data_IF_197850992890
#
_entry.id   IF_197850992890
#
_cell.length_a   1.000
_cell.length_b   1.000
_cell.length_c   1.000
_cell.angle_alpha   90.00
_cell.angle_beta   90.00
_cell.angle_gamma   90.00
#
_symmetry.space_group_name_H-M   'P 1'
#
loop_
_entity.id
_entity.type
_entity.pdbx_description
1 polymer ?
#
# COMPACT_ATOMS: atom_id res chain seq x y z
N UNK A 1 5.81 -18.50 -2.65
CA UNK A 1 6.70 -18.76 -2.04
C UNK A 1 6.85 -19.70 -1.26
N UNK A 2 6.02 -20.77 -0.81
CA UNK A 2 5.84 -22.10 0.20
C UNK A 2 6.18 -23.25 -0.96
N UNK A 3 5.63 -23.34 -2.46
CA UNK A 3 5.76 -24.43 -3.25
C UNK A 3 6.39 -24.77 -3.91
N UNK A 4 6.95 -23.45 -4.43
CA UNK A 4 8.05 -23.42 -5.38
C UNK A 4 9.63 -22.87 -5.07
N UNK A 5 9.72 -21.62 -4.18
CA UNK A 5 10.74 -20.66 -4.09
C UNK A 5 11.43 -21.08 -3.10
N UNK A 6 10.86 -21.34 -1.66
CA UNK A 6 11.73 -22.09 -0.39
C UNK A 6 12.03 -23.36 -0.94
N UNK A 7 11.56 -24.09 -1.63
CA UNK A 7 12.18 -25.70 -1.39
C UNK A 7 13.18 -25.78 -2.76
N UNK A 8 13.32 -25.04 -3.44
CA UNK A 8 14.15 -24.56 -4.40
C UNK A 8 15.66 -24.40 -3.48
N UNK A 9 15.47 -23.21 -2.47
CA UNK A 9 16.39 -22.96 -1.86
C UNK A 9 16.79 -23.78 -0.52
N UNK A 10 16.10 -24.67 -0.09
CA UNK A 10 16.73 -25.04 1.08
C UNK A 10 16.85 -26.53 0.43
N UNK A 11 17.18 -26.61 -0.69
CA UNK A 11 17.22 -28.38 -1.10
C UNK A 11 16.18 -29.48 -1.00
N UNK A 12 15.70 -30.35 -2.47
CA UNK A 12 14.59 -31.04 -2.15
C UNK A 12 14.86 -32.01 -1.35
N UNK A 13 15.51 -32.06 -0.19
CA UNK A 13 15.79 -32.82 0.68
C UNK A 13 14.52 -33.78 1.75
N UNK A 14 14.15 -32.40 1.88
CA UNK A 14 12.87 -32.65 3.14
C UNK A 14 12.03 -31.64 2.87
N UNK A 15 10.73 -31.71 1.64
CA UNK A 15 9.32 -30.94 2.11
C UNK A 15 8.94 -30.60 3.11
N UNK A 16 8.76 -31.95 3.98
CA UNK A 16 7.81 -32.32 5.21
C UNK A 16 8.60 -31.02 6.58
N UNK A 17 9.79 -30.97 6.49
CA UNK A 17 10.64 -30.56 7.81
C UNK A 17 10.59 -28.86 6.84
N UNK A 18 10.47 -28.20 5.60
CA UNK A 18 10.79 -27.17 4.94
C UNK A 18 8.85 -26.27 5.56
N UNK A 19 7.57 -27.68 5.28
CA UNK A 19 6.39 -27.45 5.54
C UNK A 19 6.25 -26.81 6.69
N UNK A 20 6.90 -27.46 7.77
CA UNK A 20 6.47 -27.47 8.97
C UNK A 20 7.60 -25.99 9.68
N UNK A 21 8.63 -25.93 9.12
CA UNK A 21 9.38 -24.41 9.63
C UNK A 21 8.67 -23.50 8.96
N UNK A 22 8.12 -22.95 7.64
CA UNK A 22 7.57 -22.51 7.45
C UNK A 22 6.38 -22.33 8.13
N UNK A 23 5.10 -23.17 8.41
CA UNK A 23 4.49 -23.02 9.51
C UNK A 23 4.85 -21.85 11.27
N UNK A 24 6.08 -22.91 11.32
CA UNK A 24 6.30 -22.37 13.13
C UNK A 24 6.67 -20.87 12.42
N UNK A 25 6.96 -20.53 11.65
CA UNK A 25 7.24 -19.13 11.05
C UNK A 25 5.95 -18.17 11.33
N UNK A 26 5.21 -18.67 10.15
CA UNK A 26 3.73 -18.19 10.59
C UNK A 26 2.98 -18.36 11.53
N UNK A 27 3.38 -19.24 12.40
CA UNK A 27 2.83 -19.10 13.96
C UNK A 27 3.63 -18.37 15.03
N UNK A 28 4.63 -18.15 14.87
CA UNK A 28 4.93 -17.33 15.42
C UNK A 28 4.75 -15.79 15.47
N UNK A 29 4.35 -15.37 14.25
CA UNK A 29 3.52 -14.04 14.18
C UNK A 29 1.97 -13.65 14.28
N UNK A 30 1.84 -15.20 15.26
CA UNK A 30 0.55 -15.01 15.22
C UNK A 30 -0.05 -14.15 16.42
N UNK A 31 0.73 -13.97 17.44
CA UNK A 31 0.82 -12.85 18.17
C UNK A 31 0.60 -10.91 17.39
N UNK A 32 1.14 -10.90 16.26
CA UNK A 32 1.43 -9.89 15.61
C UNK A 32 0.01 -9.70 15.04
N UNK A 33 -0.83 -11.15 14.45
CA UNK A 33 -1.83 -11.04 13.40
C UNK A 33 -3.38 -11.03 14.77
N UNK A 34 -3.03 -10.94 15.88
CA UNK A 34 -3.72 -10.91 16.61
C UNK A 34 -4.18 -9.58 17.00
N UNK A 35 -3.30 -8.88 17.28
CA UNK A 35 -2.98 -7.69 17.80
C UNK A 35 -3.37 -6.72 16.67
N UNK A 36 -3.39 -6.69 15.26
CA UNK A 36 -3.62 -6.15 14.67
C UNK A 36 -5.13 -5.92 14.51
N UNK A 37 -5.92 -7.10 14.40
CA UNK A 37 -6.97 -7.66 14.45
C UNK A 37 -7.83 -6.66 15.55
N UNK A 38 -7.48 -6.91 16.88
CA UNK A 38 -7.74 -5.69 17.56
C UNK A 38 -7.79 -4.54 17.39
N UNK A 39 -6.86 -4.27 17.34
CA UNK A 39 -6.62 -2.60 16.53
C UNK A 39 -7.38 -2.43 15.61
N UNK A 40 -7.34 -2.92 14.51
CA UNK A 40 -8.18 -2.61 13.38
C UNK A 40 -9.90 -3.01 13.49
N UNK A 41 -10.22 -3.92 14.31
CA UNK A 41 -11.80 -3.79 14.96
C UNK A 41 -12.16 -3.26 15.88
N UNK A 42 -11.47 -2.78 16.54
CA UNK A 42 -11.89 -1.53 18.01
C UNK A 42 -11.67 -0.64 17.41
N UNK A 43 -10.24 -0.15 17.23
CA UNK A 43 -9.88 1.30 16.36
C UNK A 43 -10.60 2.00 15.73
N UNK A 44 -10.48 1.23 14.36
CA UNK A 44 -10.38 1.34 12.77
C UNK A 44 -11.99 1.35 12.97
N UNK A 45 -12.25 0.54 13.57
CA UNK A 45 -13.95 0.10 12.66
C UNK A 45 -14.77 0.52 14.24
N UNK A 46 -14.91 0.34 15.60
CA UNK A 46 -15.92 0.87 16.77
C UNK A 46 -15.79 1.77 16.86
N UNK A 47 -14.55 2.67 17.20
CA UNK A 47 -14.31 3.68 18.45
C UNK A 47 -14.06 5.10 17.27
N UNK A 48 -13.98 4.55 16.01
CA UNK A 48 -13.82 5.54 14.77
C UNK A 48 -15.73 5.85 14.14
N UNK A 49 -16.30 4.64 14.10
CA UNK A 49 -17.85 4.26 13.72
C UNK A 49 -18.28 5.26 15.41
N UNK A 50 -18.06 4.93 16.43
CA UNK A 50 -19.02 5.51 17.28
C UNK A 50 -18.92 7.65 17.32
N UNK A 51 -17.30 7.74 17.40
CA UNK A 51 -16.88 9.16 17.01
C UNK A 51 -17.08 10.06 16.23
N UNK A 52 -17.45 9.04 14.61
CA UNK A 52 -17.49 10.11 13.52
C UNK A 52 -18.55 9.79 13.03
N UNK A 53 -19.52 8.46 13.09
CA UNK A 53 -20.98 8.75 12.43
C UNK A 53 -22.01 8.70 13.71
N UNK A 54 -21.72 7.99 14.62
CA UNK A 54 -23.32 7.58 15.71
C UNK A 54 -23.34 8.48 16.46
N UNK A 55 -22.21 9.04 17.02
CA UNK A 55 -22.56 10.79 18.03
C UNK A 55 -23.23 11.67 17.08
N UNK A 56 -22.34 11.91 15.99
CA UNK A 56 -23.17 13.22 15.68
C UNK A 56 -24.33 12.66 15.05
N UNK A 57 -25.05 11.77 14.69
CA UNK A 57 -26.61 11.09 14.18
C UNK A 57 -27.42 11.19 15.00
N UNK A 58 -26.82 11.08 16.45
CA UNK A 58 -27.80 10.63 18.01
C UNK A 58 -27.84 12.33 18.27
N UNK A 59 -27.06 13.06 18.05
CA UNK A 59 -27.05 14.44 18.98
C UNK A 59 -27.17 15.41 17.53
N UNK A 60 -28.00 15.04 16.73
CA UNK A 60 -28.29 16.21 15.77
C UNK A 60 -27.66 17.15 15.14
N UNK A 61 -26.51 17.16 15.21
CA UNK A 61 -25.26 18.07 14.92
C UNK A 61 -23.87 17.54 14.85
N UNK A 62 -22.75 17.89 13.84
CA UNK A 62 -21.24 17.87 14.03
C UNK A 62 -21.02 18.56 12.87
N UNK A 63 -19.94 19.60 12.96
CA UNK A 63 -18.97 20.03 12.16
C UNK A 63 -18.06 18.90 10.70
N UNK A 64 -18.85 18.40 10.45
CA UNK A 64 -18.43 17.50 9.40
C UNK A 64 -18.45 17.71 7.94
N UNK A 65 -18.19 17.65 7.19
CA UNK A 65 -18.36 17.18 5.12
C UNK A 65 -19.43 16.34 5.26
N UNK A 66 -20.84 17.19 4.84
CA UNK A 66 -22.25 16.13 4.34
C UNK A 66 -21.27 14.69 3.72
N UNK A 67 -21.24 14.00 3.88
CA UNK A 67 -20.92 12.98 3.21
C UNK A 67 -22.78 11.76 3.34
N UNK A 68 -22.20 10.14 2.68
CA UNK A 68 -23.64 9.34 2.82
C UNK A 68 -24.20 8.76 4.08
N UNK A 69 -23.21 9.12 4.99
CA UNK A 69 -23.71 8.71 6.32
C UNK A 69 -24.13 9.77 7.26
N UNK A 70 -24.25 11.01 6.83
CA UNK A 70 -24.69 12.34 7.81
C UNK A 70 -25.98 13.04 6.72
N UNK A 71 -26.16 12.13 5.57
CA UNK A 71 -27.14 12.51 4.60
C UNK A 71 -28.52 12.27 5.51
N UNK A 72 -28.76 11.59 6.32
CA UNK A 72 -30.16 11.73 7.34
C UNK A 72 -30.10 12.98 8.19
N UNK A 73 -29.17 13.72 8.00
CA UNK A 73 -29.16 14.70 9.20
C UNK A 73 -29.58 16.00 8.14
N UNK A 74 -29.43 16.24 6.85
CA UNK A 74 -29.66 17.04 5.82
C UNK A 74 -30.38 16.55 5.18
N UNK A 75 -31.33 15.89 4.82
CA UNK A 75 -32.05 15.19 3.85
C UNK A 75 -32.97 14.03 4.40
N UNK A 76 -33.41 14.48 5.72
CA UNK A 76 -33.88 13.18 6.63
C UNK A 76 -35.61 12.48 5.91
N UNK A 77 -35.83 13.52 4.81
CA UNK A 77 -37.21 12.52 4.19
C UNK A 77 -36.13 11.51 2.90
N UNK A 78 -35.49 11.41 2.68
CA UNK A 78 -34.79 9.99 2.25
C UNK A 78 -34.31 8.75 2.64
N UNK A 79 -33.55 9.39 3.63
CA UNK A 79 -33.55 8.13 4.54
C UNK A 79 -33.68 8.39 6.35
N UNK A 80 -33.85 7.37 6.87
CA UNK A 80 -33.78 7.61 8.56
C UNK A 80 -33.38 7.62 9.37
N UNK A 81 -32.75 8.26 10.70
CA UNK A 81 -31.56 8.22 11.70
C UNK A 81 -31.30 6.66 12.09
N UNK A 82 -32.05 5.14 12.33
CA UNK A 82 -31.94 4.47 12.13
C UNK A 82 -30.87 3.27 11.37
N UNK A 83 -31.59 3.41 9.74
CA UNK A 83 -30.82 3.54 8.72
C UNK A 83 -29.92 3.61 8.50
N UNK A 84 -29.84 5.11 8.81
CA UNK A 84 -28.25 5.52 8.77
C UNK A 84 -26.95 5.03 9.60
N UNK A 85 -27.82 4.97 10.85
CA UNK A 85 -26.58 4.12 11.86
C UNK A 85 -26.13 2.95 11.38
N UNK A 86 -27.45 1.99 10.62
CA UNK A 86 -27.03 0.82 10.57
C UNK A 86 -26.20 0.29 9.10
N UNK A 87 -26.41 1.39 8.06
CA UNK A 87 -25.72 1.69 7.06
C UNK A 87 -24.33 2.12 7.63
N UNK A 88 -24.12 2.74 8.07
CA UNK A 88 -22.76 3.63 8.93
C UNK A 88 -21.82 2.51 9.72
N UNK A 89 -22.67 2.10 9.99
CA UNK A 89 -21.97 0.87 11.22
C UNK A 89 -21.37 -0.41 9.92
N UNK A 90 -22.61 -1.05 9.31
CA UNK A 90 -21.73 -2.00 8.36
C UNK A 90 -20.54 -1.05 7.33
N UNK A 91 -20.77 -0.21 7.02
CA UNK A 91 -19.28 0.18 5.78
C UNK A 91 -18.14 0.26 7.21
N UNK A 92 -18.35 1.09 8.12
CA UNK A 92 -16.84 0.87 9.21
C UNK A 92 -16.63 -0.45 9.52
N UNK A 93 -17.45 -1.59 9.46
CA UNK A 93 -17.26 -2.88 9.53
C UNK A 93 -16.19 -3.55 8.14
N UNK A 94 -17.18 -3.07 7.10
CA UNK A 94 -16.34 -3.35 5.60
C UNK A 94 -14.77 -3.00 5.82
N UNK A 95 -14.89 -1.70 6.00
CA UNK A 95 -13.41 -0.71 6.15
C UNK A 95 -12.68 -1.76 6.94
N UNK A 96 -13.15 -1.71 8.42
CA UNK A 96 -12.35 -2.32 8.78
C UNK A 96 -11.30 -4.00 8.93
N UNK A 97 -12.13 -4.64 8.43
CA UNK A 97 -12.15 -5.53 7.52
C UNK A 97 -11.24 -5.66 6.90
N UNK A 98 -11.42 -4.60 5.71
CA UNK A 98 -10.61 -4.55 4.42
C UNK A 98 -9.01 -4.37 4.95
N UNK A 99 -8.78 -3.04 5.94
CA UNK A 99 -7.85 -2.88 6.77
C UNK A 99 -7.26 -3.97 7.51
N UNK A 100 -7.71 -4.55 8.26
CA UNK A 100 -7.20 -5.62 9.01
C UNK A 100 -6.36 -7.11 7.99
N UNK A 101 -7.00 -7.04 7.06
CA UNK A 101 -6.21 -7.91 5.64
C UNK A 101 -5.37 -7.42 4.93
N UNK A 102 -5.22 -6.07 4.62
CA UNK A 102 -4.28 -5.27 4.44
C UNK A 102 -2.88 -5.60 5.49
N UNK A 103 -2.96 -5.56 6.62
CA UNK A 103 -2.07 -5.51 7.39
C UNK A 103 -2.12 -6.77 7.54
N UNK A 104 -2.30 -7.68 7.50
CA UNK A 104 -2.10 -9.41 7.40
C UNK A 104 -1.54 -9.27 5.91
N UNK A 105 -1.81 -8.63 5.04
CA UNK A 105 -1.13 -9.04 3.90
C UNK A 105 0.79 -8.69 4.38
N UNK A 106 0.49 -7.26 4.75
CA UNK A 106 2.07 -6.98 5.17
C UNK A 106 2.66 -7.34 5.99
N UNK A 107 2.06 -8.13 6.93
CA UNK A 107 2.98 -8.83 8.04
C UNK A 107 3.27 -10.48 7.26
N UNK A 108 2.53 -11.39 6.39
CA UNK A 108 2.82 -12.12 5.69
C UNK A 108 3.98 -11.87 4.56
N UNK A 109 3.94 -10.42 3.94
CA UNK A 109 5.02 -9.66 2.97
C UNK A 109 6.17 -9.75 3.96
N UNK A 110 6.16 -9.00 5.00
CA UNK A 110 7.26 -9.46 5.70
C UNK A 110 8.19 -10.73 6.59
N UNK A 111 7.19 -11.18 6.81
CA UNK A 111 7.60 -12.90 6.98
C UNK A 111 7.96 -13.73 6.13
N UNK A 112 7.68 -13.21 4.58
CA UNK A 112 8.10 -13.96 3.18
C UNK A 112 9.39 -13.58 3.07
N UNK A 113 9.70 -12.17 3.10
CA UNK A 113 10.75 -11.69 3.24
C UNK A 113 11.70 -12.21 4.36
N UNK A 114 11.95 -12.06 5.63
CA UNK A 114 12.66 -12.37 6.60
C UNK A 114 13.04 -13.94 6.63
N UNK A 115 12.01 -14.92 6.02
CA UNK A 115 12.54 -16.21 5.84
C UNK A 115 13.09 -16.61 4.41
N UNK A 116 13.60 -15.71 3.50
CA UNK A 116 14.39 -15.67 2.52
C UNK A 116 15.69 -15.04 2.81
N UNK A 117 15.23 -14.16 3.54
CA UNK A 117 16.67 -13.61 4.04
C UNK A 117 17.26 -14.39 4.83
N UNK A 118 17.25 -15.20 5.72
CA UNK A 118 17.33 -15.73 6.46
C UNK A 118 18.03 -17.28 5.95
N UNK A 119 17.16 -17.72 5.08
CA UNK A 119 18.15 -19.04 4.60
C UNK A 119 19.03 -18.35 3.50
N UNK A 120 18.81 -17.05 2.82
CA UNK A 120 19.84 -16.66 1.93
C UNK A 120 21.57 -16.60 3.26
N UNK A 121 21.37 -15.94 4.31
CA UNK A 121 22.50 -15.95 5.66
C UNK A 121 23.06 -17.18 5.59
N UNK A 122 22.08 -18.37 5.57
CA UNK A 122 22.76 -19.37 6.30
C UNK A 122 23.76 -20.31 5.45
N UNK A 123 22.89 -19.69 4.23
CA UNK A 123 24.03 -20.58 2.29
C UNK A 123 24.85 -19.17 2.55
N UNK A 124 25.45 -18.42 3.03
CA UNK A 124 26.32 -17.60 2.31
C UNK A 124 27.52 -18.09 2.66
N UNK A 125 27.45 -18.79 3.87
CA UNK A 125 28.87 -19.37 4.24
C UNK A 125 29.03 -20.82 3.26
N UNK A 126 28.10 -20.80 2.49
CA UNK A 126 28.82 -22.05 1.11
C UNK A 126 28.53 -21.15 -0.30
N UNK A 127 29.77 -21.70 -0.95
CA UNK A 127 30.29 -20.38 -2.17
C UNK A 127 29.71 -21.14 -2.96
N UNK A 128 28.38 -21.97 -3.67
CA UNK A 128 27.72 -22.16 -4.77
C UNK A 128 27.47 -20.93 -5.47
N UNK A 129 27.85 -20.98 -6.66
CA UNK A 129 27.77 -20.09 -7.82
C UNK A 129 26.01 -20.19 -8.01
N UNK A 130 25.89 -21.22 -8.07
CA UNK A 130 24.15 -21.91 -8.87
C UNK A 130 23.43 -21.36 -7.72
N UNK A 131 23.72 -21.85 -6.45
CA UNK A 131 22.90 -20.92 -5.52
C UNK A 131 22.39 -19.40 -5.46
N UNK A 132 23.89 -18.57 -5.71
CA UNK A 132 23.85 -17.28 -5.50
C UNK A 132 22.45 -17.17 -6.41
N UNK A 133 22.96 -17.52 -7.79
CA UNK A 133 21.43 -16.89 -8.71
C UNK A 133 20.40 -17.38 -8.48
N UNK A 134 20.05 -18.57 -7.59
CA UNK A 134 18.27 -18.82 -7.60
C UNK A 134 17.90 -17.92 -6.43
N UNK A 135 19.00 -17.74 -5.07
CA UNK A 135 18.76 -16.94 -4.59
C UNK A 135 18.17 -15.14 -4.70
N UNK A 136 19.19 -14.75 -5.53
CA UNK A 136 19.20 -13.13 -6.15
C UNK A 136 17.57 -13.15 -7.50
N UNK A 137 17.76 -14.47 -8.05
CA UNK A 137 16.24 -14.32 -8.48
C UNK A 137 14.59 -14.58 -7.80
N UNK A 138 14.81 -15.25 -6.61
CA UNK A 138 14.14 -15.44 -5.77
C UNK A 138 13.68 -13.81 -5.16
N UNK A 139 14.46 -13.63 -4.43
CA UNK A 139 14.90 -12.22 -4.29
C UNK A 139 14.60 -11.30 -4.67
N UNK A 140 14.93 -10.87 -6.57
CA UNK A 140 14.38 -9.99 -7.32
C UNK A 140 12.26 -10.45 -7.34
N UNK A 141 11.78 -11.34 -7.10
CA UNK A 141 10.43 -11.83 -7.56
C UNK A 141 9.50 -11.40 -6.35
N UNK A 142 10.63 -11.54 -5.44
CA UNK A 142 9.69 -11.18 -4.09
C UNK A 142 9.90 -9.93 -3.86
N UNK A 143 10.64 -8.98 -4.14
CA UNK A 143 11.08 -7.50 -3.82
C UNK A 143 9.53 -6.86 -5.13
N UNK A 144 9.50 -7.55 -6.28
CA UNK A 144 8.43 -6.97 -7.46
C UNK A 144 7.06 -7.00 -7.05
N UNK A 145 7.14 -8.43 -6.18
CA UNK A 145 5.42 -8.64 -5.42
C UNK A 145 5.40 -7.60 -4.77
N UNK A 146 6.29 -6.99 -3.46
CA UNK A 146 6.19 -6.39 -2.29
C UNK A 146 5.72 -4.57 -2.98
N UNK A 147 6.97 -4.65 -3.96
CA UNK A 147 6.62 -3.10 -4.93
C UNK A 147 5.31 -2.96 -5.58
N UNK A 148 4.68 -4.14 -6.11
CA UNK A 148 3.35 -3.78 -6.65
C UNK A 148 2.42 -3.66 -5.20
N UNK A 149 2.57 -4.39 -4.07
CA UNK A 149 1.77 -4.13 -3.04
C UNK A 149 1.83 -2.65 -2.08
N UNK A 150 3.08 -2.27 -2.52
CA UNK A 150 3.40 -0.92 -1.83
C UNK A 150 2.72 0.07 -2.75
N UNK A 151 2.77 0.08 -4.07
CA UNK A 151 2.30 0.71 -5.18
C UNK A 151 0.90 0.80 -4.87
N UNK A 152 0.22 -0.50 -5.16
CA UNK A 152 -1.25 -0.33 -4.81
C UNK A 152 -1.48 0.34 -3.47
N UNK A 153 -0.45 0.04 -2.33
CA UNK A 153 -1.37 0.69 -1.09
C UNK A 153 -1.31 2.00 -0.65
N UNK A 154 -0.21 2.73 -1.67
CA UNK A 154 0.19 3.89 -1.38
C UNK A 154 -1.03 4.57 -2.37
N UNK A 155 -1.41 4.11 -3.60
CA UNK A 155 -2.07 4.79 -4.54
C UNK A 155 -3.55 4.35 -3.51
N UNK A 156 -4.24 3.20 -2.97
CA UNK A 156 -5.32 3.25 -1.76
C UNK A 156 -4.93 4.40 -0.84
N UNK A 157 -4.16 4.96 -0.63
CA UNK A 157 -4.05 6.06 0.76
C UNK A 157 -4.12 7.78 0.14
N UNK A 158 -3.51 7.54 -1.71
CA UNK A 158 -3.51 8.48 -2.24
C UNK A 158 -5.28 9.07 -1.96
N UNK A 159 -6.06 8.33 -3.04
CA UNK A 159 -7.42 7.66 -3.32
C UNK A 159 -8.03 8.34 -1.72
N UNK A 160 -7.84 7.40 -0.91
CA UNK A 160 -8.47 8.09 0.47
C UNK A 160 -8.23 9.76 0.78
N UNK A 161 -6.90 9.94 1.27
CA UNK A 161 -6.55 11.56 1.35
C UNK A 161 -7.05 12.27 0.23
N UNK A 162 -7.72 11.67 -1.23
CA UNK A 162 -7.66 12.48 -2.17
C UNK A 162 -9.75 13.04 -2.12
N UNK A 163 -10.23 11.81 -1.31
CA UNK A 163 -11.78 11.88 -1.56
C UNK A 163 -11.44 12.79 0.06
N UNK A 164 -10.56 12.70 1.05
CA UNK A 164 -11.24 13.94 1.98
C UNK A 164 -11.27 15.45 1.67
N UNK A 165 -9.52 16.01 1.16
CA UNK A 165 -9.40 16.59 0.54
C UNK A 165 -10.17 17.23 -0.72
N UNK A 166 -11.06 16.57 -1.26
CA UNK A 166 -12.23 16.81 -2.24
C UNK A 166 -13.70 17.48 -1.16
N UNK A 167 -13.90 16.66 -0.58
CA UNK A 167 -14.89 16.69 0.43
C UNK A 167 -14.91 18.04 1.28
N UNK A 168 -13.53 18.34 0.98
CA UNK A 168 -13.34 19.95 1.86
C UNK A 168 -13.01 21.11 1.00
N UNK A 169 -13.18 20.73 -0.34
CA UNK A 169 -13.12 21.88 -1.68
C UNK A 169 -14.72 21.88 -2.19
N UNK A 170 -14.26 23.15 -3.02
CA UNK A 170 -15.68 24.02 -3.55
C UNK A 170 -15.66 23.31 -4.99
N UNK A 171 -14.96 22.45 -4.99
CA UNK A 171 -15.39 21.85 -6.64
C UNK A 171 -16.73 21.36 -7.00
N UNK A 172 -16.83 21.45 -8.28
CA UNK A 172 -18.12 20.55 -8.50
C UNK A 172 -18.09 19.35 -8.67
N UNK A 173 -16.95 18.90 -9.53
CA UNK A 173 -16.73 17.66 -9.05
C UNK A 173 -14.80 17.19 -9.02
N UNK A 174 -14.33 15.96 -8.60
CA UNK A 174 -12.90 15.68 -8.16
C UNK A 174 -12.57 16.08 -9.22
N UNK A 175 -12.71 15.90 -10.63
CA UNK A 175 -12.04 15.98 -11.78
C UNK A 175 -11.86 17.83 -12.12
N UNK A 176 -12.87 18.20 -12.42
CA UNK A 176 -12.85 19.73 -12.21
C UNK A 176 -11.99 20.46 -11.32
N UNK A 177 -12.08 19.99 -9.98
CA UNK A 177 -10.82 20.36 -8.91
C UNK A 177 -9.82 20.11 -9.21
N UNK A 178 -9.07 18.75 -9.92
CA UNK A 178 -8.46 18.30 -9.76
C UNK A 178 -7.32 18.81 -11.57
N UNK A 179 -8.47 19.26 -12.48
CA UNK A 179 -7.90 20.41 -13.09
C UNK A 179 -7.39 21.37 -12.99
N UNK A 180 -8.78 22.24 -12.27
CA UNK A 180 -8.52 23.68 -11.19
C UNK A 180 -6.93 23.60 -10.78
N UNK A 181 -6.40 22.60 -9.76
CA UNK A 181 -5.18 22.84 -8.94
C UNK A 181 -4.27 22.63 -10.67
N UNK A 182 -4.15 21.84 -11.19
CA UNK A 182 -3.66 21.75 -12.48
C UNK A 182 -3.54 22.72 -13.28
N UNK A 183 -4.09 24.35 -13.55
CA UNK A 183 -4.06 24.81 -13.94
C UNK A 183 -3.47 26.18 -13.45
N UNK A 184 -4.06 26.46 -12.17
CA UNK A 184 -3.47 27.21 -11.28
C UNK A 184 -1.79 27.66 -11.27
N UNK A 185 -1.10 26.26 -11.59
CA UNK A 185 0.32 26.28 -11.59
C UNK A 185 0.52 27.02 -12.82
N UNK A 186 -0.04 26.35 -13.84
CA UNK A 186 0.27 27.21 -15.21
C UNK A 186 0.09 28.80 -15.19
N UNK A 187 -1.11 29.38 -14.92
CA UNK A 187 -2.05 30.71 -15.00
C UNK A 187 -1.56 31.78 -13.34
N UNK A 188 -0.72 31.22 -12.37
CA UNK A 188 -0.69 31.98 -11.38
C UNK A 188 -1.47 32.42 -10.20
N UNK A 189 -2.81 32.33 -10.47
CA UNK A 189 -4.13 31.62 -9.64
C UNK A 189 -3.74 31.75 -8.32
N UNK A 190 -3.86 32.35 -7.75
CA UNK A 190 -3.53 32.53 -6.16
C UNK A 190 -4.95 32.09 -5.14
N UNK A 191 -5.16 30.87 -5.70
CA UNK A 191 -6.57 30.57 -4.69
C UNK A 191 -6.10 29.46 -3.88
N UNK A 192 -4.74 29.86 -3.08
CA UNK A 192 -4.33 28.65 -1.92
C UNK A 192 -5.44 28.82 -0.68
N UNK A 193 -6.41 27.40 -1.12
CA UNK A 193 -7.43 27.12 -0.55
C UNK A 193 -6.86 27.37 1.36
N UNK A 194 -7.55 28.87 2.00
CA UNK A 194 -7.96 28.48 3.55
C UNK A 194 -8.71 26.96 3.81
N UNK A 195 -7.47 26.22 4.11
CA UNK A 195 -8.48 25.11 4.63
C UNK A 195 -7.80 24.85 5.57
N UNK A 196 -6.52 25.49 6.75
CA UNK A 196 -6.60 25.32 8.13
C UNK A 196 -7.51 24.86 9.01
N UNK A 197 -8.26 24.26 9.31
CA UNK A 197 -8.89 23.37 10.70
C UNK A 197 -9.84 21.77 10.34
N UNK A 198 -10.16 21.57 9.09
CA UNK A 198 -10.84 20.53 9.38
C UNK A 198 -10.02 18.85 9.35
N UNK A 199 -10.28 18.28 10.25
CA UNK A 199 -8.98 17.32 10.77
C UNK A 199 -9.62 16.24 10.28
N UNK A 200 -10.57 15.52 8.80
CA UNK A 200 -11.00 14.47 8.78
C UNK A 200 -10.31 13.26 9.36
N UNK A 201 -11.00 11.99 10.24
CA UNK A 201 -10.12 11.22 10.53
C UNK A 201 -9.67 10.03 10.02
N UNK A 202 -9.84 10.00 8.72
CA UNK A 202 -9.07 9.21 7.42
C UNK A 202 -7.69 9.65 7.24
N UNK A 203 -7.52 11.03 7.24
CA UNK A 203 -5.90 11.55 7.36
C UNK A 203 -4.64 10.85 8.29
N UNK A 204 -5.22 10.12 9.43
CA UNK A 204 -4.25 9.17 9.73
C UNK A 204 -4.41 7.58 9.76
N UNK A 205 -5.33 6.97 9.02
CA UNK A 205 -5.49 5.68 8.51
C UNK A 205 -4.96 5.66 7.40
N UNK A 206 -4.87 6.96 6.50
CA UNK A 206 -4.54 6.82 4.82
C UNK A 206 -2.56 7.08 5.33
N UNK A 207 -2.55 7.72 6.51
CA UNK A 207 -0.48 8.20 6.49
C UNK A 207 -0.29 6.56 7.43
N UNK A 208 -1.05 5.76 7.89
CA UNK A 208 -0.57 4.51 8.49
C UNK A 208 -0.75 3.90 7.27
N UNK A 209 -1.47 3.65 6.45
CA UNK A 209 -1.24 2.38 5.58
C UNK A 209 -0.08 3.14 4.20
N UNK A 210 0.10 4.05 4.32
CA UNK A 210 1.62 4.42 3.32
C UNK A 210 2.88 4.31 4.12
N UNK A 211 2.96 4.61 5.82
CA UNK A 211 4.12 4.49 6.42
C UNK A 211 3.99 2.75 6.84
N UNK A 212 3.40 1.73 6.76
CA UNK A 212 3.39 0.37 6.72
C UNK A 212 3.63 -0.54 5.57
N UNK A 213 3.27 0.39 4.71
CA UNK A 213 3.27 -0.02 3.12
C UNK A 213 5.19 0.53 2.84
N UNK A 214 5.21 1.14 3.23
CA UNK A 214 6.52 1.70 2.68
C UNK A 214 7.79 0.79 3.96
N UNK A 215 7.45 0.57 5.04
CA UNK A 215 8.07 -0.14 6.31
C UNK A 215 8.53 -1.53 5.77
N UNK A 216 7.62 -2.37 5.11
CA UNK A 216 8.04 -3.62 4.61
C UNK A 216 8.43 -3.10 3.35
N UNK A 217 8.14 -2.58 2.33
CA UNK A 217 9.36 -2.00 0.98
C UNK A 217 10.93 -1.75 1.58
N UNK A 218 10.85 -0.48 2.46
CA UNK A 218 12.64 -0.33 3.01
C UNK A 218 13.30 -2.12 3.76
N UNK A 219 12.26 -2.47 4.76
CA UNK A 219 12.98 -3.74 4.92
C UNK A 219 13.55 -4.54 3.88
N UNK A 220 12.59 -5.19 2.79
CA UNK A 220 12.84 -5.87 2.20
C UNK A 220 13.89 -4.97 0.93
N UNK A 221 14.08 -4.04 0.83
CA UNK A 221 15.21 -3.24 -0.14
C UNK A 221 16.36 -3.87 0.63
N UNK A 222 16.19 -3.53 1.76
CA UNK A 222 17.73 -3.46 2.60
C UNK A 222 18.22 -4.96 3.09
N UNK A 223 17.59 -5.59 3.01
CA UNK A 223 17.40 -7.49 3.69
C UNK A 223 17.80 -8.10 2.09
N UNK A 224 17.13 -7.87 1.28
CA UNK A 224 17.11 -8.55 -0.18
C UNK A 224 18.30 -7.74 -1.49
N UNK A 225 18.27 -6.43 -0.77
CA UNK A 225 19.37 -5.80 -2.06
C UNK A 225 21.04 -6.11 -1.80
N UNK A 226 21.78 -6.69 -1.88
CA UNK A 226 22.78 -7.00 -1.26
C UNK A 226 23.80 -7.50 -2.72
N UNK A 227 22.94 -7.77 -3.67
CA UNK A 227 23.46 -8.63 -4.60
C UNK A 227 23.73 -6.76 -6.22
N UNK A 228 24.76 -6.92 -7.22
CA UNK A 228 24.74 -6.13 -7.43
C UNK A 228 23.35 -6.29 -9.00
N UNK A 229 23.23 -7.28 -9.52
CA UNK A 229 21.79 -7.52 -10.39
C UNK A 229 21.08 -7.24 -9.86
N UNK A 230 20.52 -6.71 -8.32
CA UNK A 230 19.36 -6.59 -7.13
C UNK A 230 19.02 -4.94 -7.37
N UNK A 231 20.56 -4.35 -7.30
CA UNK A 231 20.24 -3.18 -7.33
C UNK A 231 19.80 -2.05 -8.06
N UNK A 232 20.08 -2.04 -9.73
CA UNK A 232 19.36 -1.57 -10.38
C UNK A 232 18.08 -1.51 -10.52
N UNK A 233 17.10 -2.68 -10.55
CA UNK A 233 16.01 -3.00 -10.09
C UNK A 233 15.04 -2.05 -8.84
N UNK A 234 16.16 -2.02 -7.99
CA UNK A 234 15.18 -1.82 -6.73
C UNK A 234 15.68 0.08 -6.78
N UNK A 235 16.65 0.45 -7.40
CA UNK A 235 16.49 1.72 -7.37
C UNK A 235 15.59 2.58 -7.90
N UNK A 236 15.34 1.87 -9.41
CA UNK A 236 14.24 2.29 -10.24
C UNK A 236 12.80 2.10 -8.82
N UNK A 237 12.57 0.97 -8.47
CA UNK A 237 11.32 0.88 -7.63
C UNK A 237 11.18 1.95 -6.65
N UNK A 238 12.60 1.93 -5.82
CA UNK A 238 12.52 3.03 -4.84
C UNK A 238 12.31 4.62 -5.53
N UNK A 239 12.89 5.12 -6.29
CA UNK A 239 12.22 6.14 -7.25
C UNK A 239 10.97 6.14 -7.17
N UNK A 240 10.18 5.26 -7.89
CA UNK A 240 8.65 5.14 -7.99
C UNK A 240 8.14 5.55 -6.67
N UNK A 241 8.37 4.54 -5.81
CA UNK A 241 7.63 4.81 -4.53
C UNK A 241 8.14 5.87 -3.48
N UNK A 242 9.11 6.55 -3.97
CA UNK A 242 9.58 7.83 -2.90
C UNK A 242 8.73 9.24 -3.82
N UNK A 243 8.61 8.84 -5.39
CA UNK A 243 8.12 10.18 -6.08
C UNK A 243 6.10 9.40 -5.72
N UNK A 244 5.56 8.58 -5.14
CA UNK A 244 4.24 8.32 -4.57
C UNK A 244 4.20 9.18 -3.10
N UNK A 245 5.23 8.85 -2.76
CA UNK A 245 5.06 9.11 -1.22
C UNK A 245 5.17 10.86 -1.45
N UNK A 246 6.47 11.26 -2.08
CA UNK A 246 6.24 12.65 -2.29
C UNK A 246 4.81 13.03 -2.44
N UNK A 247 4.23 12.79 -3.49
CA UNK A 247 3.30 13.23 -3.99
C UNK A 247 1.81 13.00 -3.26
N UNK A 248 2.05 11.93 -2.37
CA UNK A 248 0.91 11.79 -0.97
C UNK A 248 0.81 12.83 0.04
N UNK A 249 2.37 13.05 0.13
CA UNK A 249 2.01 13.99 1.35
C UNK A 249 2.14 15.40 0.57
N UNK A 250 2.02 15.93 -0.32
CA UNK A 250 2.07 16.87 -0.96
C UNK A 250 0.66 17.44 -1.59
N UNK A 251 -0.18 16.44 -1.24
CA UNK A 251 -2.07 16.85 -1.74
C UNK A 251 -1.96 17.63 -0.49
N UNK A 252 -2.84 18.61 -1.18
CA UNK A 252 -3.28 19.66 -0.78
C UNK A 252 -2.38 21.07 0.35
N UNK A 253 -1.29 20.94 -0.28
CA UNK A 253 0.35 21.50 0.33
C UNK A 253 0.59 22.67 -0.89
N UNK A 254 0.57 22.66 -2.23
CA UNK A 254 0.55 23.60 -3.12
C UNK A 254 -0.43 23.67 -4.49
N UNK A 255 -0.48 24.26 -4.66
CA UNK A 255 -0.68 24.57 -6.33
C UNK A 255 -0.14 24.00 -7.38
N UNK A 256 -1.01 23.00 -7.82
CA UNK A 256 0.00 22.11 -9.06
C UNK A 256 0.11 21.00 -8.49
N UNK A 257 -0.27 20.50 -7.39
CA UNK A 257 0.40 19.01 -6.95
C UNK A 257 -0.14 17.78 -7.69
N UNK A 258 -1.45 18.20 -8.74
CA UNK A 258 -2.20 17.02 -9.06
C UNK A 258 -1.23 16.83 -10.72
N UNK A 259 -0.32 18.01 -10.91
CA UNK A 259 0.64 17.52 -11.70
C UNK A 259 1.54 16.29 -11.37
N UNK A 260 2.10 16.33 -10.15
CA UNK A 260 3.23 15.68 -9.69
C UNK A 260 1.87 14.27 -9.46
N UNK A 261 0.95 14.61 -8.72
CA UNK A 261 0.36 13.10 -8.80
C UNK A 261 -0.04 12.36 -10.00
N UNK A 262 -0.61 13.16 -11.08
CA UNK A 262 -0.77 12.41 -12.15
C UNK A 262 0.56 11.84 -13.11
N UNK A 263 1.28 12.16 -13.01
CA UNK A 263 2.58 11.89 -13.22
C UNK A 263 3.08 10.41 -12.54
N UNK A 264 2.78 10.54 -11.10
CA UNK A 264 3.03 9.39 -10.22
C UNK A 264 2.44 8.19 -10.58
N UNK A 265 1.23 8.45 -10.83
CA UNK A 265 -0.14 7.78 -11.12
C UNK A 265 0.17 6.84 -12.22
N UNK A 266 0.79 7.45 -13.22
CA UNK A 266 1.18 7.04 -14.89
C UNK A 266 2.13 6.09 -14.69
N UNK A 267 3.62 6.38 -13.86
CA UNK A 267 4.23 5.47 -13.40
C UNK A 267 4.63 4.08 -12.18
N UNK A 268 3.23 4.74 -11.49
CA UNK A 268 2.44 3.86 -10.73
C UNK A 268 1.98 2.42 -11.47
N UNK A 269 1.03 3.22 -12.60
CA UNK A 269 0.23 1.97 -13.29
C UNK A 269 0.90 1.65 -14.06
N UNK A 270 2.59 1.67 -15.18
CA UNK A 270 3.26 1.28 -15.65
C UNK A 270 3.99 0.34 -15.23
N UNK A 271 4.63 0.71 -13.63
CA UNK A 271 5.21 -0.53 -12.56
C UNK A 271 4.30 -1.35 -12.12
N UNK A 272 3.02 -1.20 -11.95
CA UNK A 272 2.32 -2.52 -11.60
C UNK A 272 2.62 -3.80 -12.88
N UNK A 273 2.52 -2.98 -14.01
CA UNK A 273 2.89 -4.22 -15.19
C UNK A 273 3.96 -4.27 -15.39
N UNK A 274 5.14 -3.50 -15.33
CA UNK A 274 6.47 -3.70 -15.76
C UNK A 274 6.88 -3.26 -14.41
N UNK A 275 7.54 -4.39 -13.56
CA UNK A 275 7.63 -3.62 -12.07
C UNK A 275 9.85 -3.85 -12.38
N UNK A 276 10.16 -3.79 -13.84
CA UNK A 276 11.36 -4.06 -13.93
C UNK A 276 12.03 -2.74 -15.06
N UNK A 277 10.94 -2.05 -15.13
CA UNK A 277 10.80 -0.63 -16.18
C UNK A 277 12.46 -0.97 -17.21
N UNK A 278 11.48 -2.12 -17.83
CA UNK A 278 12.51 -2.69 -19.36
C UNK A 278 13.91 -3.68 -19.14
N UNK A 279 13.60 -4.52 -19.71
CA UNK A 279 14.48 -5.74 -20.28
C UNK A 279 15.57 -6.32 -19.46
N UNK A 280 15.76 -7.19 -18.66
CA UNK A 280 16.75 -8.15 -19.10
C UNK A 280 15.94 -9.73 -19.38
N UNK A 281 16.00 -9.93 -20.40
CA UNK A 281 15.26 -10.88 -21.46
C UNK A 281 16.01 -10.96 -22.89
N UNK A 282 17.60 -10.54 -22.77
CA UNK A 282 17.62 -10.31 -24.46
C UNK A 282 19.19 -11.10 -24.54
N UNK A 283 19.21 -11.78 -23.91
CA UNK A 283 21.02 -12.71 -24.16
C UNK A 283 20.92 -14.35 -23.90
N UNK A 284 20.17 -15.02 -23.95
CA UNK A 284 20.23 -16.23 -23.32
C UNK A 284 19.33 -17.10 -24.37
N UNK A 285 18.88 -16.72 -25.87
CA UNK A 285 18.52 -17.32 -26.81
C UNK A 285 18.96 -17.20 -28.38
N UNK A 286 20.25 -16.68 -28.29
CA UNK A 286 20.55 -16.65 -29.92
C UNK A 286 21.79 -17.31 -29.73
N UNK A 287 22.14 -18.15 -28.90
CA UNK A 287 23.59 -18.87 -29.27
C UNK A 287 23.68 -20.08 -28.97
N UNK A 288 23.12 -20.79 -29.83
CA UNK A 288 22.62 -22.53 -30.27
C UNK A 288 22.24 -22.41 -31.57
N UNK A 289 22.71 -22.74 -32.91
CA UNK A 289 22.16 -23.12 -33.87
C UNK A 289 23.53 -22.42 -34.82
N UNK A 290 24.44 -23.37 -34.77
CA UNK A 290 25.27 -23.62 -35.73
C UNK A 290 26.26 -24.83 -35.75
N UNK A 291 25.93 -26.27 -35.79
CA UNK A 291 26.24 -27.21 -35.89
C UNK A 291 26.89 -27.20 -37.29
N UNK A 292 28.12 -27.19 -37.91
CA UNK A 292 28.85 -28.32 -39.03
C UNK A 292 30.56 -27.54 -38.86
#
# INVERSE_FOLDING_TARGET
>A
WKDEGRPKLVGNGNKMESDDAWARSVEASSYSYWAVFLICVLFAGLFQWIGVSLIPLMKGGGNYATDWGSLAIVRPEVISVPEAIVFTGLAYLYMCLCFYLFFVGLILLYTVTHDLWRIGEAASNRPEVDYQYEHNEASLRVMRAIFRCTVLGVLIATVMKLQSAYLTSRGENIVAWLVGDMSSAFYGGNDVSEGIAYRMPTHYSSFLIVISTCVVFVYGAIRLGGGSRVQVPLWKMSAVVALLVAGYLLIDAFAGFSILLGVGVLLATYGLFDPGFGRWRASELGENHSVS
#
